data_IF_636510617680
#
_entry.id   IF_636510617680
#
_cell.length_a   1.000
_cell.length_b   1.000
_cell.length_c   1.000
_cell.angle_alpha   90.00
_cell.angle_beta   90.00
_cell.angle_gamma   90.00
#
_symmetry.space_group_name_H-M   'P 1'
#
loop_
_entity.id
_entity.type
_entity.pdbx_description
1 polymer ?
#
# COMPACT_ATOMS: atom_id res chain seq x y z
N UNK A 1 19.36 -77.01 158.83
CA UNK A 1 19.05 -76.52 157.70
C UNK A 1 20.07 -77.26 156.25
N UNK A 2 20.55 -78.35 156.47
CA UNK A 2 21.44 -78.81 155.72
C UNK A 2 21.02 -80.30 154.91
N UNK A 3 19.77 -80.91 156.17
CA UNK A 3 19.23 -82.08 155.49
C UNK A 3 18.61 -82.41 154.06
N UNK A 4 17.99 -80.95 153.58
CA UNK A 4 17.03 -80.44 152.63
C UNK A 4 18.36 -80.18 150.98
N UNK A 5 19.71 -79.57 151.78
CA UNK A 5 20.04 -79.50 150.81
C UNK A 5 20.99 -80.59 150.31
N UNK A 6 21.34 -81.59 151.03
CA UNK A 6 21.10 -83.55 150.59
C UNK A 6 20.50 -83.99 150.36
N UNK A 7 18.74 -84.32 150.39
CA UNK A 7 18.49 -84.39 149.52
C UNK A 7 18.45 -83.55 147.79
N UNK A 8 18.38 -82.31 147.83
CA UNK A 8 18.31 -82.00 146.71
C UNK A 8 19.88 -82.32 145.65
N UNK A 9 20.73 -82.71 146.69
CA UNK A 9 21.94 -82.80 146.06
C UNK A 9 22.15 -84.22 145.58
N UNK A 10 21.32 -85.17 146.34
CA UNK A 10 21.21 -86.46 145.86
C UNK A 10 20.68 -86.73 144.56
N UNK A 11 19.20 -86.01 144.45
CA UNK A 11 18.23 -86.07 143.35
C UNK A 11 19.11 -85.65 142.75
N UNK A 12 20.25 -84.33 142.38
CA UNK A 12 20.64 -83.98 141.24
C UNK A 12 21.32 -85.22 141.10
N UNK A 13 22.53 -85.65 141.50
CA UNK A 13 23.31 -86.70 141.20
C UNK A 13 22.80 -87.76 140.55
N UNK A 14 21.15 -88.43 141.26
CA UNK A 14 20.55 -89.03 140.38
C UNK A 14 20.05 -88.87 139.36
N UNK A 15 19.67 -87.62 139.36
CA UNK A 15 19.08 -86.96 137.51
C UNK A 15 20.00 -87.08 136.63
N UNK A 16 21.52 -86.97 137.30
CA UNK A 16 22.82 -86.74 136.32
C UNK A 16 23.20 -88.17 135.86
N UNK A 17 22.92 -88.94 137.19
CA UNK A 17 23.37 -90.31 136.65
C UNK A 17 22.43 -91.50 135.50
N UNK A 18 20.77 -90.73 135.80
CA UNK A 18 20.08 -91.44 134.60
C UNK A 18 19.94 -90.66 133.37
N UNK A 19 20.71 -89.45 133.61
CA UNK A 19 21.12 -88.58 132.08
C UNK A 19 22.03 -89.01 131.40
N UNK A 20 23.07 -89.51 132.27
CA UNK A 20 24.19 -90.21 131.51
C UNK A 20 23.90 -91.49 131.24
N UNK A 21 23.35 -92.12 132.21
CA UNK A 21 22.75 -93.64 131.42
C UNK A 21 21.80 -93.65 129.83
N UNK A 22 21.28 -92.52 129.83
CA UNK A 22 20.18 -92.51 129.20
C UNK A 22 20.93 -91.86 127.60
N UNK A 23 21.57 -90.74 127.52
CA UNK A 23 22.44 -90.11 126.85
C UNK A 23 23.24 -91.27 125.76
N UNK A 24 24.06 -92.18 125.78
CA UNK A 24 24.02 -92.97 125.03
C UNK A 24 23.23 -93.79 123.60
N UNK A 25 21.85 -94.13 124.56
CA UNK A 25 21.07 -94.66 124.30
C UNK A 25 20.19 -93.54 122.72
N UNK A 26 20.15 -92.24 123.47
CA UNK A 26 18.91 -91.09 122.50
C UNK A 26 20.64 -90.98 121.50
N UNK A 27 22.02 -90.74 121.90
CA UNK A 27 23.01 -90.78 120.55
C UNK A 27 22.89 -91.40 119.44
N UNK A 28 22.99 -92.82 120.18
CA UNK A 28 22.85 -93.85 119.22
C UNK A 28 21.76 -93.62 117.96
N UNK A 29 20.07 -93.54 118.43
CA UNK A 29 18.66 -93.09 117.91
C UNK A 29 19.00 -91.95 117.01
N UNK A 30 20.11 -90.81 117.30
CA UNK A 30 19.87 -89.63 116.53
C UNK A 30 21.23 -90.02 115.41
N UNK A 31 22.28 -90.64 115.87
CA UNK A 31 23.22 -91.28 114.55
C UNK A 31 22.21 -91.59 113.87
N UNK A 32 21.28 -92.85 114.27
CA UNK A 32 21.01 -94.13 112.53
C UNK A 32 19.68 -92.99 112.14
N UNK A 33 19.36 -92.31 112.83
CA UNK A 33 18.53 -90.90 111.72
C UNK A 33 19.21 -90.23 110.88
N UNK A 34 19.83 -89.91 111.01
CA UNK A 34 20.96 -89.15 110.45
C UNK A 34 21.63 -89.55 108.95
N UNK A 35 22.16 -90.75 109.79
CA UNK A 35 23.09 -92.29 109.17
C UNK A 35 21.68 -92.62 107.43
N UNK A 36 20.83 -92.59 108.09
CA UNK A 36 19.77 -93.63 107.35
C UNK A 36 19.32 -92.09 106.40
N UNK A 37 19.22 -90.31 107.16
CA UNK A 37 18.97 -89.59 106.04
C UNK A 37 20.05 -89.20 105.02
N UNK A 38 21.39 -89.69 105.10
CA UNK A 38 22.33 -89.05 104.40
C UNK A 38 22.47 -90.44 103.18
N UNK A 39 22.31 -91.81 103.92
CA UNK A 39 22.10 -92.85 103.07
C UNK A 39 20.83 -93.00 101.95
N UNK A 40 19.86 -92.32 102.13
CA UNK A 40 18.94 -92.04 101.24
C UNK A 40 19.16 -90.94 100.28
N UNK A 41 19.83 -90.08 100.30
CA UNK A 41 20.47 -88.64 99.87
C UNK A 41 21.80 -88.76 98.97
N UNK A 42 22.03 -89.75 98.99
CA UNK A 42 23.74 -90.63 98.13
C UNK A 42 23.34 -91.69 97.58
N UNK A 43 23.68 -91.95 96.70
CA UNK A 43 23.76 -92.73 95.17
C UNK A 43 24.44 -93.90 95.87
N UNK A 44 23.65 -94.46 96.68
CA UNK A 44 24.36 -96.04 97.33
C UNK A 44 24.92 -97.57 96.26
N UNK A 45 24.33 -97.23 95.02
CA UNK A 45 24.62 -97.88 94.01
C UNK A 45 25.56 -97.59 93.26
N UNK A 46 26.49 -98.53 92.16
CA UNK A 46 27.98 -98.14 91.58
C UNK A 46 26.63 -97.92 90.03
N UNK A 47 25.47 -98.51 90.00
CA UNK A 47 24.52 -97.68 88.68
C UNK A 47 23.86 -96.79 89.10
N UNK A 48 23.85 -96.18 89.99
CA UNK A 48 23.14 -94.72 90.06
C UNK A 48 24.42 -93.77 89.56
N UNK A 49 25.55 -93.83 90.53
CA UNK A 49 26.94 -93.03 90.15
C UNK A 49 26.94 -93.13 88.74
N UNK A 50 27.19 -94.26 88.08
CA UNK A 50 27.34 -94.62 86.59
C UNK A 50 26.30 -93.63 85.70
N UNK A 51 24.94 -94.07 86.21
CA UNK A 51 23.81 -92.90 85.43
C UNK A 51 24.36 -91.28 85.74
N UNK A 52 24.70 -90.75 86.84
CA UNK A 52 24.42 -89.39 87.07
C UNK A 52 25.91 -89.14 86.55
N UNK A 53 27.13 -89.35 86.08
CA UNK A 53 27.90 -89.73 85.50
C UNK A 53 27.22 -89.77 83.53
N UNK A 54 26.66 -90.47 83.47
CA UNK A 54 26.65 -90.46 82.14
C UNK A 54 25.04 -89.31 81.79
N UNK A 55 24.48 -88.98 83.07
CA UNK A 55 23.49 -87.98 82.82
C UNK A 55 24.35 -86.44 82.23
N UNK A 56 25.33 -86.42 83.15
CA UNK A 56 26.64 -85.17 83.50
C UNK A 56 26.80 -84.94 81.96
N UNK A 57 27.63 -86.26 81.65
CA UNK A 57 28.46 -86.39 79.88
C UNK A 57 26.88 -86.16 79.11
N UNK A 58 26.16 -86.65 78.93
CA UNK A 58 24.83 -86.39 78.19
C UNK A 58 24.37 -84.83 78.23
N UNK A 59 24.05 -84.14 79.49
CA UNK A 59 23.85 -83.10 79.72
C UNK A 59 24.94 -81.86 78.93
N UNK A 60 26.40 -81.92 79.23
CA UNK A 60 27.20 -81.67 78.91
C UNK A 60 27.28 -81.62 77.16
N UNK A 61 27.09 -82.71 76.56
CA UNK A 61 27.08 -82.79 75.38
C UNK A 61 26.06 -82.26 74.50
N UNK A 62 24.65 -82.28 75.31
CA UNK A 62 23.67 -81.61 74.79
C UNK A 62 24.03 -79.92 74.87
N UNK A 63 24.41 -79.55 75.35
CA UNK A 63 24.82 -78.01 75.75
C UNK A 63 25.69 -77.64 75.14
N UNK A 64 26.71 -78.45 74.29
CA UNK A 64 27.66 -78.07 73.43
C UNK A 64 26.81 -78.12 71.86
N UNK A 65 26.27 -79.34 72.11
CA UNK A 65 25.79 -79.61 70.71
C UNK A 65 24.43 -78.08 70.66
N UNK A 66 23.98 -77.64 71.31
CA UNK A 66 23.18 -76.76 71.67
C UNK A 66 23.91 -75.15 71.33
N UNK A 67 24.66 -75.20 71.65
CA UNK A 67 25.84 -74.16 71.58
C UNK A 67 25.96 -73.74 69.81
N UNK A 68 26.78 -75.24 69.16
CA UNK A 68 27.36 -75.61 67.87
C UNK A 68 25.93 -75.21 67.07
N UNK A 69 24.69 -75.80 67.21
CA UNK A 69 23.42 -75.76 66.06
C UNK A 69 22.99 -74.11 66.59
N UNK A 70 23.39 -73.35 67.66
CA UNK A 70 22.85 -72.09 67.54
C UNK A 70 24.28 -71.19 67.00
N UNK A 71 25.53 -71.52 67.18
CA UNK A 71 26.53 -71.15 66.42
C UNK A 71 26.41 -71.21 64.85
N UNK A 72 26.02 -72.02 64.33
CA UNK A 72 26.09 -72.26 62.68
C UNK A 72 24.59 -71.78 62.17
N UNK A 73 23.60 -71.68 63.36
CA UNK A 73 22.35 -70.92 62.64
C UNK A 73 22.85 -69.18 62.84
N UNK A 74 23.58 -68.73 63.77
CA UNK A 74 24.33 -67.48 63.53
C UNK A 74 25.30 -66.75 62.19
N UNK A 75 26.31 -67.72 62.01
CA UNK A 75 26.85 -68.14 60.79
C UNK A 75 26.15 -68.50 59.24
N UNK A 76 24.96 -69.11 59.72
CA UNK A 76 23.99 -68.57 58.43
C UNK A 76 23.23 -67.68 58.01
N UNK A 77 23.01 -66.91 59.38
CA UNK A 77 22.76 -65.28 59.18
C UNK A 77 23.83 -65.00 58.94
N UNK A 78 24.73 -64.40 59.03
CA UNK A 78 25.72 -63.94 58.83
C UNK A 78 26.47 -63.67 57.73
N UNK A 79 26.12 -64.74 56.85
CA UNK A 79 26.63 -65.00 55.44
C UNK A 79 25.66 -64.78 54.69
N UNK A 80 24.08 -64.95 55.01
CA UNK A 80 22.98 -63.88 54.08
C UNK A 80 23.33 -62.69 54.40
N UNK A 81 23.24 -62.00 55.60
CA UNK A 81 23.58 -60.57 55.49
C UNK A 81 24.86 -60.11 55.03
N UNK A 82 25.96 -60.77 54.47
CA UNK A 82 26.96 -60.72 53.88
C UNK A 82 26.53 -60.22 52.95
N UNK A 83 26.11 -61.32 52.01
CA UNK A 83 25.33 -61.34 50.58
C UNK A 83 24.14 -60.22 50.27
N UNK A 84 23.48 -60.12 51.50
CA UNK A 84 22.55 -58.56 51.59
C UNK A 84 23.26 -58.06 51.37
N UNK A 85 24.19 -57.34 52.33
CA UNK A 85 25.23 -55.98 52.14
C UNK A 85 25.93 -56.01 50.58
N UNK A 86 25.83 -57.03 50.21
CA UNK A 86 26.90 -56.82 48.59
C UNK A 86 25.99 -56.23 47.96
N UNK A 87 24.65 -57.12 47.89
CA UNK A 87 23.33 -56.61 46.64
C UNK A 87 23.03 -55.54 47.17
N UNK A 88 23.17 -54.88 48.61
CA UNK A 88 22.56 -53.50 48.96
C UNK A 88 23.77 -52.50 48.10
N UNK A 89 24.74 -52.67 48.18
CA UNK A 89 26.14 -52.05 47.71
C UNK A 89 26.46 -52.13 46.49
N UNK A 90 25.92 -53.07 45.59
CA UNK A 90 26.00 -53.08 44.19
C UNK A 90 24.54 -52.16 43.49
N UNK A 91 23.44 -52.54 44.35
CA UNK A 91 22.32 -51.31 43.82
C UNK A 91 22.51 -49.83 44.55
N UNK A 92 23.49 -49.70 45.30
CA UNK A 92 23.93 -47.97 45.57
C UNK A 92 24.97 -48.31 44.12
N UNK A 93 25.66 -48.76 44.26
CA UNK A 93 26.81 -48.56 42.59
C UNK A 93 25.92 -48.05 41.45
N UNK A 94 24.85 -48.81 41.13
CA UNK A 94 23.90 -48.87 40.21
C UNK A 94 23.67 -47.22 39.97
N UNK A 95 22.99 -46.96 41.52
CA UNK A 95 21.94 -45.83 42.03
C UNK A 95 23.04 -44.69 41.66
N UNK A 96 24.29 -44.89 41.98
CA UNK A 96 25.45 -43.70 41.51
C UNK A 96 25.97 -43.76 40.19
N UNK A 97 25.81 -44.51 39.85
CA UNK A 97 26.08 -44.61 38.08
C UNK A 97 24.79 -43.44 37.50
N UNK A 98 23.31 -44.89 37.51
CA UNK A 98 22.28 -43.95 37.32
C UNK A 98 21.95 -42.24 37.53
N UNK A 99 22.09 -41.64 38.52
CA UNK A 99 22.81 -40.20 39.23
C UNK A 99 23.68 -39.43 38.63
N UNK A 100 24.84 -40.00 38.31
CA UNK A 100 25.85 -39.79 37.57
C UNK A 100 26.12 -39.20 36.06
N UNK A 101 25.35 -40.06 35.64
CA UNK A 101 24.24 -40.12 34.33
C UNK A 101 23.58 -38.93 34.07
N UNK A 102 22.47 -38.55 34.94
CA UNK A 102 21.49 -37.98 34.72
C UNK A 102 22.01 -36.15 35.33
N UNK A 103 22.87 -36.14 36.14
CA UNK A 103 23.64 -35.28 35.95
C UNK A 103 24.70 -34.29 34.86
N UNK A 104 24.62 -35.37 34.36
CA UNK A 104 25.89 -35.44 32.97
C UNK A 104 24.71 -34.52 31.95
N UNK A 105 23.35 -35.49 31.83
CA UNK A 105 22.61 -35.27 30.65
C UNK A 105 21.89 -33.69 30.79
N UNK A 106 21.55 -33.52 32.68
CA UNK A 106 21.17 -31.86 33.15
C UNK A 106 21.98 -31.21 32.34
N UNK A 107 23.10 -31.19 32.66
CA UNK A 107 24.74 -30.04 32.02
C UNK A 107 24.74 -30.09 30.65
N UNK A 108 24.40 -30.84 29.61
CA UNK A 108 23.79 -30.64 28.70
C UNK A 108 22.75 -30.48 28.17
N UNK A 109 21.43 -30.82 28.50
CA UNK A 109 20.57 -30.19 28.13
C UNK A 109 20.45 -28.09 28.72
N UNK A 110 21.48 -27.88 29.92
CA UNK A 110 21.66 -26.66 30.27
C UNK A 110 22.54 -26.15 29.11
N UNK A 111 23.64 -26.88 29.03
CA UNK A 111 24.12 -26.19 28.06
C UNK A 111 23.49 -25.59 26.77
N UNK A 112 22.93 -27.20 26.33
CA UNK A 112 22.15 -26.34 25.06
C UNK A 112 21.24 -25.42 25.02
N UNK A 113 20.43 -25.49 26.40
CA UNK A 113 19.77 -23.98 26.49
C UNK A 113 20.14 -22.56 27.04
N UNK A 114 21.29 -22.49 27.26
CA UNK A 114 22.18 -21.81 27.12
C UNK A 114 22.92 -21.09 25.84
N UNK A 115 22.58 -22.00 25.12
CA UNK A 115 23.39 -21.74 23.74
C UNK A 115 21.91 -21.26 22.68
N UNK A 116 21.17 -21.74 22.95
CA UNK A 116 19.61 -21.34 22.40
C UNK A 116 19.20 -19.76 22.81
N UNK A 117 19.38 -19.73 24.27
CA UNK A 117 18.86 -18.73 25.01
C UNK A 117 20.10 -17.13 24.22
N UNK A 118 21.39 -17.45 24.42
CA UNK A 118 22.35 -16.57 23.25
C UNK A 118 21.79 -16.47 22.26
N UNK A 119 21.08 -17.13 21.10
CA UNK A 119 20.96 -17.48 19.72
C UNK A 119 20.23 -16.59 19.86
N UNK A 120 18.62 -16.67 20.43
CA UNK A 120 17.13 -15.83 20.89
C UNK A 120 17.42 -14.53 20.95
N UNK A 121 18.60 -14.34 21.89
CA UNK A 121 19.10 -12.50 22.20
C UNK A 121 20.01 -12.08 20.99
N UNK A 122 20.54 -12.72 19.82
CA UNK A 122 21.02 -12.85 18.83
C UNK A 122 19.71 -12.00 17.64
N UNK A 123 19.41 -13.07 17.71
CA UNK A 123 18.07 -13.33 16.55
C UNK A 123 17.04 -11.98 17.02
N UNK A 124 16.70 -11.51 18.39
CA UNK A 124 16.21 -10.56 18.89
C UNK A 124 16.51 -9.02 18.63
N UNK A 125 18.07 -9.23 18.71
CA UNK A 125 18.92 -8.08 18.61
C UNK A 125 19.06 -7.88 16.84
N UNK A 126 19.37 -8.74 15.94
CA UNK A 126 18.81 -8.68 14.61
C UNK A 126 17.17 -8.29 13.74
N UNK A 127 16.64 -8.40 14.38
CA UNK A 127 15.14 -7.98 13.98
C UNK A 127 14.37 -6.60 15.09
N UNK A 128 15.22 -6.63 16.15
CA UNK A 128 15.40 -5.15 16.50
C UNK A 128 16.00 -3.93 15.43
N UNK A 129 17.43 -4.48 14.83
CA UNK A 129 17.79 -3.45 14.03
C UNK A 129 17.45 -3.67 12.53
N UNK A 130 16.43 -5.23 12.17
CA UNK A 130 15.82 -4.76 10.69
C UNK A 130 14.61 -3.39 11.21
N UNK A 131 14.08 -4.19 12.24
CA UNK A 131 12.81 -2.37 12.64
C UNK A 131 13.17 -1.41 12.43
N UNK A 132 14.38 -0.86 13.06
CA UNK A 132 14.92 0.29 12.87
C UNK A 132 15.47 0.63 11.36
N UNK A 133 15.64 -0.24 10.45
CA UNK A 133 16.35 -0.11 9.52
C UNK A 133 14.64 0.19 8.66
N UNK A 134 13.79 -0.30 8.73
CA UNK A 134 12.61 -0.56 8.22
C UNK A 134 11.38 1.05 8.47
N UNK A 135 11.73 1.60 9.61
CA UNK A 135 11.22 2.44 9.88
C UNK A 135 12.71 3.92 9.19
N UNK A 136 13.42 3.52 9.06
CA UNK A 136 14.11 4.63 8.44
C UNK A 136 14.15 4.52 6.96
N UNK A 137 13.74 3.51 6.32
CA UNK A 137 13.54 3.78 4.92
C UNK A 137 11.94 3.75 4.63
N UNK A 138 11.15 3.63 5.55
CA UNK A 138 9.46 4.41 5.67
C UNK A 138 9.45 5.57 5.46
N UNK A 139 10.22 6.46 6.82
CA UNK A 139 10.44 8.01 6.65
C UNK A 139 11.21 8.69 5.52
N UNK A 140 11.90 8.01 5.13
CA UNK A 140 12.71 8.60 3.38
C UNK A 140 12.14 8.51 2.54
N UNK A 141 10.87 7.34 2.45
CA UNK A 141 9.99 7.04 1.12
C UNK A 141 8.60 7.73 1.50
N UNK A 142 8.01 8.36 2.96
CA UNK A 142 7.53 9.33 3.33
C UNK A 142 7.74 10.76 2.66
N UNK A 143 9.25 11.38 3.12
CA UNK A 143 9.69 12.60 2.26
C UNK A 143 9.72 12.43 1.09
N UNK A 144 9.82 11.33 0.52
CA UNK A 144 10.38 11.58 -0.81
C UNK A 144 8.82 11.10 -1.77
N UNK A 145 8.08 10.75 -0.95
CA UNK A 145 6.66 10.64 -1.88
C UNK A 145 5.96 12.51 -0.79
N UNK A 146 6.04 13.04 -0.73
CA UNK A 146 5.95 14.36 -0.29
C UNK A 146 6.34 15.25 -0.72
N UNK A 147 7.94 15.10 -1.50
CA UNK A 147 8.49 15.89 -2.49
C UNK A 147 7.98 15.62 -3.68
N UNK A 148 7.79 14.33 -4.15
CA UNK A 148 6.75 14.26 -5.72
C UNK A 148 5.14 14.93 -5.34
N UNK A 149 4.65 14.41 -4.59
CA UNK A 149 3.43 15.63 -4.37
C UNK A 149 3.38 16.94 -4.93
N UNK A 150 4.87 17.26 -3.83
CA UNK A 150 5.09 18.60 -4.22
C UNK A 150 5.58 19.09 -5.78
N UNK A 151 6.35 18.56 -6.10
CA UNK A 151 7.12 18.58 -7.85
C UNK A 151 5.57 18.32 -8.47
N UNK A 152 4.75 17.32 -8.38
CA UNK A 152 3.60 17.28 -8.99
C UNK A 152 2.09 18.74 -8.89
N UNK A 153 2.22 19.35 -7.98
CA UNK A 153 1.30 20.40 -7.78
C UNK A 153 2.37 21.68 -8.59
N UNK A 154 3.73 21.79 -8.21
CA UNK A 154 4.33 22.87 -9.51
C UNK A 154 4.49 22.63 -10.61
N UNK A 155 4.49 21.44 -11.04
CA UNK A 155 3.90 20.91 -12.81
C UNK A 155 2.79 21.28 -13.04
N UNK A 156 1.74 21.05 -12.10
CA UNK A 156 0.10 21.35 -12.46
C UNK A 156 0.01 23.03 -12.25
N UNK A 157 0.30 23.69 -11.21
CA UNK A 157 0.63 25.17 -11.99
C UNK A 157 1.23 25.70 -12.89
N UNK A 158 2.20 25.06 -13.24
CA UNK A 158 3.24 25.20 -14.50
C UNK A 158 2.09 25.22 -15.83
N UNK A 159 1.63 24.21 -15.51
CA UNK A 159 0.64 23.75 -16.50
C UNK A 159 -0.41 24.70 -16.79
N UNK A 160 -0.72 25.00 -15.32
CA UNK A 160 -2.03 26.11 -15.60
C UNK A 160 -1.53 27.86 -16.47
N UNK A 161 -0.40 27.92 -15.63
CA UNK A 161 0.18 29.48 -16.20
C UNK A 161 0.59 28.97 -17.79
N UNK A 162 1.22 27.75 -17.94
CA UNK A 162 1.40 28.10 -19.66
C UNK A 162 0.24 27.69 -20.55
N UNK A 163 -1.06 26.79 -20.01
CA UNK A 163 -2.32 27.35 -20.52
C UNK A 163 -2.95 28.38 -20.42
N UNK A 164 -2.73 29.54 -19.85
CA UNK A 164 -2.92 30.49 -19.58
C UNK A 164 -2.66 31.37 -20.75
N UNK A 165 -1.00 31.74 -20.81
CA UNK A 165 -0.66 32.47 -21.67
C UNK A 165 -0.60 31.53 -22.75
N UNK A 166 -0.62 30.73 -23.22
CA UNK A 166 -1.50 30.05 -24.40
C UNK A 166 -2.59 30.67 -24.94
N UNK A 167 -3.94 31.04 -24.14
CA UNK A 167 -5.02 31.28 -24.25
C UNK A 167 -4.87 33.00 -24.83
N UNK A 168 -3.68 33.25 -23.91
CA UNK A 168 -3.37 34.93 -23.77
C UNK A 168 -2.75 35.75 -25.22
N UNK A 169 -1.95 34.61 -25.75
CA UNK A 169 -1.36 34.72 -26.90
C UNK A 169 -2.26 34.65 -28.08
N UNK A 170 -3.30 33.38 -28.11
CA UNK A 170 -4.15 33.23 -29.00
C UNK A 170 -5.48 34.31 -29.12
N UNK A 171 -5.33 34.74 -28.24
CA UNK A 171 -6.09 36.34 -27.92
C UNK A 171 -5.87 37.70 -28.65
N UNK A 172 -4.43 37.38 -28.36
CA UNK A 172 -3.37 38.93 -29.13
C UNK A 172 -2.99 38.69 -30.02
N UNK A 173 -3.01 36.78 -30.85
CA UNK A 173 -2.54 36.75 -31.97
C UNK A 173 -4.15 37.18 -33.08
N UNK A 174 -6.08 37.01 -32.35
CA UNK A 174 -6.82 37.34 -32.93
C UNK A 174 -7.16 38.56 -32.96
N UNK A 175 -5.91 39.50 -32.13
CA UNK A 175 -6.35 40.99 -31.93
C UNK A 175 -5.06 41.53 -33.38
N UNK A 176 -4.78 40.80 -33.24
CA UNK A 176 -3.45 41.11 -34.62
C UNK A 176 -3.98 41.08 -35.98
N UNK A 177 -4.83 40.11 -35.60
CA UNK A 177 -5.34 39.64 -37.44
C UNK A 177 -6.74 40.44 -37.32
N UNK A 178 -7.34 41.37 -36.50
CA UNK A 178 -8.59 41.81 -36.44
C UNK A 178 -7.89 43.62 -37.44
N UNK A 179 -6.73 43.98 -36.39
CA UNK A 179 -5.64 44.74 -36.71
C UNK A 179 -5.48 44.80 -38.52
N UNK A 180 -4.98 43.95 -38.84
CA UNK A 180 -4.57 43.55 -40.21
C UNK A 180 -5.76 43.33 -41.05
N UNK A 181 -6.41 43.15 -40.66
CA UNK A 181 -7.69 42.98 -41.78
C UNK A 181 -8.04 44.53 -41.54
N UNK A 182 -8.69 45.62 -40.45
CA UNK A 182 -8.87 46.87 -40.80
C UNK A 182 -7.86 47.73 -41.60
N UNK A 183 -6.49 47.13 -41.39
CA UNK A 183 -5.04 47.95 -41.77
C UNK A 183 -5.48 46.98 -43.37
N UNK A 184 -6.11 46.13 -44.19
CA UNK A 184 -6.73 45.89 -45.10
C UNK A 184 -7.93 46.82 -45.80
N UNK A 185 -8.81 46.66 -45.22
CA UNK A 185 -9.70 47.54 -45.40
C UNK A 185 -9.32 49.29 -45.53
N UNK A 186 -8.89 49.55 -44.83
CA UNK A 186 -7.90 51.42 -44.77
C UNK A 186 -7.15 51.73 -46.21
N UNK A 187 -6.58 50.27 -46.20
CA UNK A 187 -5.68 50.24 -47.62
C UNK A 187 -6.64 50.05 -48.99
N UNK A 188 -7.66 49.40 -48.90
CA UNK A 188 -8.40 49.88 -49.93
C UNK A 188 -8.97 50.67 -50.13
N UNK A 189 -9.72 51.04 -48.99
CA UNK A 189 -10.90 52.28 -48.58
C UNK A 189 -9.85 53.56 -49.29
N UNK A 190 -8.76 53.87 -49.00
CA UNK A 190 -7.47 54.56 -49.22
C UNK A 190 -7.26 54.56 -50.87
N UNK A 191 -7.15 53.25 -51.24
CA UNK A 191 -6.77 53.32 -52.65
C UNK A 191 -7.85 53.56 -53.85
N UNK A 192 -9.47 53.52 -53.10
CA UNK A 192 -10.41 53.83 -53.83
C UNK A 192 -10.58 55.60 -53.38
N UNK A 193 -10.34 56.23 -52.68
CA UNK A 193 -9.85 57.57 -52.49
C UNK A 193 -8.84 58.02 -53.16
N UNK A 194 -7.68 57.39 -53.28
CA UNK A 194 -6.63 57.83 -54.32
C UNK A 194 -7.29 57.74 -55.97
N UNK A 195 -7.71 56.90 -56.07
CA UNK A 195 -8.78 56.38 -57.61
C UNK A 195 -9.45 57.60 -57.94
N UNK A 196 -11.22 58.05 -56.84
CA UNK A 196 -11.71 58.63 -57.21
C UNK A 196 -11.15 60.52 -56.92
N UNK A 197 -10.06 60.40 -56.55
CA UNK A 197 -9.32 61.69 -56.30
C UNK A 197 -8.48 61.84 -57.79
N UNK A 198 -8.13 61.27 -58.22
CA UNK A 198 -7.63 60.86 -60.12
C UNK A 198 -8.55 61.25 -60.72
N UNK A 199 -9.57 60.77 -60.44
CA UNK A 199 -10.88 60.95 -61.49
C UNK A 199 -11.09 62.24 -61.61
N UNK A 200 -11.79 62.92 -60.51
CA UNK A 200 -11.78 64.10 -60.17
C UNK A 200 -10.96 65.00 -60.59
N UNK A 201 -9.62 64.99 -60.29
CA UNK A 201 -8.27 65.46 -60.84
C UNK A 201 -8.22 65.77 -62.37
N UNK A 202 -8.74 64.44 -63.40
CA UNK A 202 -8.91 64.41 -64.34
C UNK A 202 -9.96 65.23 -65.03
N UNK A 203 -11.41 64.98 -64.74
CA UNK A 203 -12.39 65.51 -64.79
C UNK A 203 -12.12 67.33 -64.56
N UNK A 204 -11.51 67.37 -63.40
CA UNK A 204 -11.21 69.10 -63.85
C UNK A 204 -10.18 69.08 -64.67
N UNK A 205 -9.13 68.56 -64.99
CA UNK A 205 -8.70 69.17 -66.13
C UNK A 205 -9.79 69.15 -67.71
N UNK A 206 -10.19 68.37 -67.75
CA UNK A 206 -11.23 68.33 -68.86
C UNK A 206 -11.80 69.76 -69.12
N UNK A 207 -12.65 69.51 -67.51
CA UNK A 207 -13.15 71.31 -67.49
C UNK A 207 -12.62 72.26 -67.45
N UNK A 208 -11.55 72.34 -67.37
CA UNK A 208 -10.59 73.36 -67.59
C UNK A 208 -10.02 73.64 -68.84
N UNK A 209 -10.00 72.33 -69.51
CA UNK A 209 -9.65 72.65 -71.33
C UNK A 209 -11.09 72.92 -71.62
N UNK A 210 -11.86 72.00 -71.49
CA UNK A 210 -13.34 72.82 -72.07
C UNK A 210 -13.59 74.09 -72.02
N UNK A 211 -13.31 74.97 -70.43
CA UNK A 211 -13.77 76.15 -70.25
C UNK A 211 -12.34 77.00 -71.14
N UNK A 212 -11.47 76.22 -71.21
CA UNK A 212 -10.30 77.40 -72.03
C UNK A 212 -10.36 77.44 -73.35
N UNK A 213 -11.32 76.60 -74.16
CA UNK A 213 -12.27 76.41 -75.41
C UNK A 213 -13.42 77.48 -75.25
N UNK A 214 -14.19 77.44 -74.16
CA UNK A 214 -15.42 78.26 -74.57
C UNK A 214 -14.72 79.83 -74.38
N UNK A 215 -13.62 79.73 -73.42
CA UNK A 215 -13.24 81.67 -73.21
C UNK A 215 -12.28 81.63 -74.14
N UNK A 216 -11.75 80.26 -75.57
CA UNK A 216 -11.13 81.25 -76.69
C UNK A 216 -12.12 81.59 -78.13
N UNK A 217 -13.67 80.64 -77.59
CA UNK A 217 -14.59 81.39 -78.60
C UNK A 217 -15.78 82.31 -77.92
N UNK A 218 -15.47 82.69 -77.04
CA UNK A 218 -15.94 84.14 -76.23
C UNK A 218 -14.98 85.11 -76.83
N UNK A 219 -13.56 84.64 -76.81
CA UNK A 219 -12.68 85.63 -77.47
C UNK A 219 -12.63 86.07 -78.76
N UNK A 220 -13.08 84.84 -79.66
CA UNK A 220 -13.19 85.35 -80.91
C UNK A 220 -14.62 85.76 -81.36
N UNK A 221 -15.61 85.38 -80.85
CA UNK A 221 -17.23 86.10 -80.63
C UNK A 221 -16.39 87.90 -80.10
N UNK A 222 -16.28 87.83 -79.45
CA UNK A 222 -15.56 89.51 -78.53
C UNK A 222 -14.95 90.46 -79.79
N UNK A 223 -14.01 89.35 -80.35
CA UNK A 223 -13.34 89.96 -81.88
C UNK A 223 -13.85 89.84 -83.14
N UNK A 224 -15.23 89.20 -83.25
CA UNK A 224 -16.05 89.52 -83.97
C UNK A 224 -16.78 90.73 -83.79
N UNK A 225 -17.85 90.71 -82.39
CA UNK A 225 -17.94 91.61 -82.08
C UNK A 225 -17.49 93.38 -82.39
N UNK A 226 -16.21 93.31 -81.75
CA UNK A 226 -15.02 94.57 -81.96
C UNK A 226 -14.85 94.85 -83.69
N UNK A 227 -14.82 93.93 -84.81
CA UNK A 227 -14.83 93.66 -85.72
C UNK A 227 -16.15 94.73 -86.55
N UNK A 228 -16.99 93.98 -85.98
CA UNK A 228 -18.25 94.32 -86.60
C UNK A 228 -18.55 95.95 -85.66
N UNK A 229 -18.53 96.31 -84.51
CA UNK A 229 -18.43 97.71 -84.01
C UNK A 229 -17.68 98.28 -84.45
N UNK A 230 -16.01 98.28 -85.29
CA UNK A 230 -15.13 98.89 -86.26
C UNK A 230 -16.20 99.31 -87.63
N UNK A 231 -16.78 97.93 -88.28
CA UNK A 231 -16.98 98.34 -89.41
C UNK A 231 -18.51 99.32 -89.29
N UNK A 232 -19.27 98.87 -88.48
CA UNK A 232 -20.24 99.97 -88.26
C UNK A 232 -20.11 101.48 -87.87
N UNK A 233 -18.67 101.67 -87.14
CA UNK A 233 -18.07 102.72 -87.09
C UNK A 233 -17.83 103.76 -88.29
N UNK A 234 -17.06 102.46 -88.96
CA UNK A 234 -16.09 102.74 -90.60
C UNK A 234 -17.95 103.30 -91.58
N UNK A 235 -18.56 103.03 -91.36
CA UNK A 235 -19.88 103.05 -92.43
C UNK A 235 -20.50 104.23 -91.37
N UNK A 236 -20.72 104.51 -90.33
CA UNK A 236 -20.84 105.83 -89.49
C UNK A 236 -20.37 107.18 -89.88
N UNK A 237 -19.09 107.08 -90.11
CA UNK A 237 -17.90 107.73 -90.37
C UNK A 237 -17.80 108.10 -91.94
N UNK A 238 -18.44 106.88 -92.87
CA UNK A 238 -18.87 106.95 -94.43
C UNK A 238 -19.75 107.55 -94.55
N UNK A 239 -21.31 107.40 -93.74
CA UNK A 239 -22.30 108.49 -93.31
C UNK A 239 -22.41 109.47 -93.17
N UNK A 240 -21.56 109.96 -92.04
CA UNK A 240 -20.70 111.57 -91.62
C UNK A 240 -19.90 111.79 -92.49
N UNK A 241 -19.46 111.38 -93.30
CA UNK A 241 -18.78 111.82 -94.28
C UNK A 241 -20.03 112.27 -95.44
N UNK A 242 -20.67 111.41 -96.09
CA UNK A 242 -21.75 111.77 -97.27
C UNK A 242 -22.98 112.92 -96.39
N UNK A 243 -22.96 112.82 -94.98
CA UNK A 243 -23.65 114.14 -94.47
C UNK A 243 -23.19 115.03 -94.80
N UNK A 244 -21.69 115.29 -94.48
CA UNK A 244 -20.95 116.42 -94.44
C UNK A 244 -21.04 117.11 -96.06
N UNK A 245 -20.52 115.67 -97.03
CA UNK A 245 -20.97 116.25 -98.15
C UNK A 245 -22.34 116.59 -98.83
N UNK A 246 -23.61 116.77 -98.39
CA UNK A 246 -24.51 116.46 -98.51
C UNK A 246 -25.26 118.26 -97.52
N UNK A 247 -23.98 118.50 -96.85
CA UNK A 247 -24.83 119.79 -96.18
C UNK A 247 -23.72 121.00 -97.03
N UNK A 248 -23.29 120.77 -97.88
CA UNK A 248 -22.92 121.73 -98.36
C UNK A 248 -23.60 122.19 -99.80
N UNK A 249 -24.52 121.05 -100.57
CA UNK A 249 -25.58 121.46 -101.45
C UNK A 249 -26.87 121.26 -101.19
N UNK A 250 -27.57 122.31 -100.04
CA UNK A 250 -29.00 121.88 -99.62
C UNK A 250 -30.25 121.48 -100.96
N UNK A 251 -30.54 120.04 -100.42
CA UNK A 251 -31.27 119.68 -101.76
C UNK A 251 -31.93 118.46 -100.66
N UNK A 252 -33.35 118.94 -100.05
CA UNK A 252 -34.27 117.92 -99.61
C UNK A 252 -34.94 116.79 -100.53
N UNK A 253 -35.02 115.64 -100.49
CA UNK A 253 -35.57 115.04 -100.92
C UNK A 253 -36.54 113.47 -100.29
N UNK A 254 -37.36 112.98 -99.93
CA UNK A 254 -37.83 112.11 -99.11
C UNK A 254 -37.93 110.50 -99.35
N UNK A 255 -38.07 109.88 -98.31
CA UNK A 255 -38.14 108.42 -98.39
C UNK A 255 -39.13 108.19 -97.26
N UNK A 256 -39.99 107.22 -97.60
CA UNK A 256 -40.73 107.11 -96.75
C UNK A 256 -41.04 105.07 -96.52
N UNK A 257 -41.30 104.68 -95.53
CA UNK A 257 -42.17 103.38 -95.44
C UNK A 257 -41.18 102.68 -95.46
N UNK A 258 -41.46 100.94 -93.99
CA UNK A 258 -42.23 100.66 -93.72
C UNK A 258 -42.18 100.25 -92.11
N UNK A 259 -43.12 100.07 -91.44
CA UNK A 259 -43.44 99.88 -90.04
C UNK A 259 -43.23 98.75 -89.66
N UNK A 260 -43.26 97.72 -88.76
CA UNK A 260 -43.58 96.96 -87.82
C UNK A 260 -43.57 97.62 -86.69
N UNK A 261 -44.37 96.85 -85.89
CA UNK A 261 -44.60 97.56 -84.48
C UNK A 261 -45.45 96.50 -83.62
N UNK A 262 -44.72 96.52 -82.70
CA UNK A 262 -44.48 95.97 -81.28
C UNK A 262 -44.79 94.53 -81.08
N UNK A 263 -45.25 93.86 -80.00
CA UNK A 263 -44.86 94.46 -78.59
C UNK A 263 -44.21 93.57 -77.52
N UNK A 264 -43.83 93.99 -76.55
CA UNK A 264 -44.04 92.62 -75.29
C UNK A 264 -45.15 91.96 -74.78
N UNK A 265 -45.90 91.51 -73.86
CA UNK A 265 -44.94 91.25 -72.47
C UNK A 265 -45.50 89.61 -72.36
N UNK A 266 -44.96 89.19 -70.58
CA UNK A 266 -45.76 88.17 -69.69
C UNK A 266 -45.89 87.02 -70.41
N UNK A 267 -46.41 85.95 -69.57
CA UNK A 267 -46.13 86.63 -67.94
C UNK A 267 -46.32 84.94 -67.32
N UNK A 268 -45.36 84.11 -65.87
CA UNK A 268 -45.93 83.39 -64.67
C UNK A 268 -47.24 83.26 -64.52
N UNK A 269 -48.15 82.01 -64.37
CA UNK A 269 -47.45 81.41 -62.78
C UNK A 269 -47.76 79.88 -62.34
N UNK A 270 -47.26 79.71 -61.48
CA UNK A 270 -47.42 78.28 -60.40
C UNK A 270 -47.08 77.31 -60.86
N UNK A 271 -46.71 75.99 -59.95
CA UNK A 271 -46.28 75.61 -58.32
C UNK A 271 -45.47 74.96 -57.70
N UNK A 272 -45.01 74.38 -56.96
CA UNK A 272 -45.12 75.03 -55.48
C UNK A 272 -43.64 74.43 -54.95
N UNK A 273 -43.99 74.65 -53.60
CA UNK A 273 -43.19 73.36 -52.65
C UNK A 273 -41.62 73.57 -51.84
N UNK A 274 -41.60 74.90 -51.63
CA UNK A 274 -40.14 74.97 -50.37
C UNK A 274 -40.95 75.58 -49.03
N UNK A 275 -40.06 74.87 -48.15
CA UNK A 275 -38.41 74.02 -47.85
C UNK A 275 -38.66 73.24 -46.47
N UNK A 276 -37.59 73.03 -46.40
CA UNK A 276 -37.07 72.65 -45.13
C UNK A 276 -36.43 71.74 -43.83
N UNK A 277 -35.44 71.78 -43.77
CA UNK A 277 -34.83 70.60 -42.96
C UNK A 277 -35.23 70.09 -41.44
N UNK A 278 -34.78 69.01 -41.02
CA UNK A 278 -34.80 68.57 -39.59
C UNK A 278 -34.59 66.76 -39.55
N UNK A 279 -33.95 66.45 -39.06
CA UNK A 279 -32.86 66.29 -38.60
C UNK A 279 -32.49 65.17 -37.43
N UNK A 280 -31.49 64.51 -37.19
CA UNK A 280 -30.91 63.22 -36.10
C UNK A 280 -31.55 61.68 -35.92
N UNK A 281 -30.58 60.95 -36.23
CA UNK A 281 -30.33 60.10 -35.33
C UNK A 281 -32.11 58.92 -35.18
N UNK A 282 -31.78 57.56 -35.09
CA UNK A 282 -30.57 56.54 -34.27
C UNK A 282 -30.62 55.36 -34.58
N UNK A 283 -29.94 54.63 -34.21
CA UNK A 283 -30.03 52.58 -34.17
C UNK A 283 -31.29 52.37 -33.44
N UNK A 284 -31.60 51.76 -33.10
CA UNK A 284 -30.88 50.01 -33.63
C UNK A 284 -32.27 48.46 -33.68
N UNK A 285 -31.49 47.71 -34.18
CA UNK A 285 -31.24 46.56 -34.32
C UNK A 285 -33.14 45.58 -34.24
N UNK A 286 -32.81 44.33 -34.48
CA UNK A 286 -33.51 42.83 -34.53
C UNK A 286 -34.33 42.43 -35.70
N UNK A 287 -33.76 41.01 -35.74
CA UNK A 287 -34.80 40.41 -36.49
C UNK A 287 -35.10 40.17 -37.96
N UNK A 288 -35.30 38.97 -38.75
CA UNK A 288 -35.14 37.93 -38.47
C UNK A 288 -34.50 37.03 -39.92
N UNK A 289 -34.15 35.71 -39.22
CA UNK A 289 -33.42 34.81 -40.35
C UNK A 289 -34.38 33.83 -41.10
N UNK A 290 -34.56 33.60 -42.40
CA UNK A 290 -35.76 32.70 -42.97
C UNK A 290 -35.38 32.22 -43.85
N UNK A 291 -34.06 31.62 -44.38
CA UNK A 291 -33.84 30.17 -45.19
C UNK A 291 -32.66 29.24 -44.81
N UNK A 292 -33.15 28.85 -43.17
CA UNK A 292 -31.68 28.16 -42.38
C UNK A 292 -32.28 27.24 -41.40
N UNK A 293 -33.02 26.32 -41.18
CA UNK A 293 -33.84 25.63 -40.19
C UNK A 293 -34.44 23.94 -40.96
N UNK A 294 -34.21 24.06 -41.91
CA UNK A 294 -34.63 21.90 -42.25
C UNK A 294 -33.50 21.44 -42.23
N UNK A 295 -32.34 21.57 -42.12
CA UNK A 295 -30.94 20.52 -42.83
C UNK A 295 -30.48 20.34 -41.59
N UNK A 296 -30.21 21.76 -40.58
CA UNK A 296 -29.68 21.54 -39.20
C UNK A 296 -30.71 20.66 -38.22
N UNK A 297 -31.83 20.96 -37.91
CA UNK A 297 -32.58 20.22 -37.49
C UNK A 297 -32.64 18.26 -37.34
N UNK A 298 -32.04 18.01 -39.32
CA UNK A 298 -31.74 16.29 -39.34
C UNK A 298 -30.88 16.32 -39.00
N UNK A 299 -29.85 17.22 -38.96
CA UNK A 299 -28.42 17.26 -38.64
C UNK A 299 -27.72 16.90 -37.35
N UNK A 300 -28.84 17.69 -36.48
CA UNK A 300 -28.96 17.38 -34.70
C UNK A 300 -29.52 16.04 -34.51
N UNK A 301 -30.09 15.96 -34.89
CA UNK A 301 -30.93 14.26 -34.19
C UNK A 301 -29.55 13.26 -34.70
N UNK A 302 -29.25 13.64 -35.72
CA UNK A 302 -28.26 12.39 -36.52
C UNK A 302 -26.70 12.22 -35.55
N UNK A 303 -26.49 13.73 -35.20
CA UNK A 303 -25.43 14.16 -34.12
C UNK A 303 -25.64 13.24 -33.11
N UNK A 304 -26.57 14.07 -32.50
CA UNK A 304 -27.08 13.29 -31.10
C UNK A 304 -27.30 11.70 -31.36
N UNK A 305 -27.81 10.50 -31.85
CA UNK A 305 -27.19 9.19 -32.41
C UNK A 305 -25.96 9.06 -32.23
N UNK A 306 -25.32 10.10 -32.95
CA UNK A 306 -23.65 9.49 -33.16
C UNK A 306 -22.92 9.65 -32.45
N UNK A 307 -23.20 10.59 -31.02
CA UNK A 307 -22.30 11.02 -29.92
C UNK A 307 -23.02 10.07 -28.90
N UNK A 308 -24.38 9.48 -28.64
CA UNK A 308 -24.76 8.94 -27.76
C UNK A 308 -23.76 7.12 -28.16
N UNK A 309 -24.03 6.97 -29.57
CA UNK A 309 -23.26 5.64 -29.93
C UNK A 309 -21.84 5.08 -29.81
N UNK A 310 -21.22 6.67 -29.70
CA UNK A 310 -19.76 7.32 -29.37
C UNK A 310 -19.56 7.37 -28.30
N UNK A 311 -20.58 7.31 -27.14
CA UNK A 311 -20.36 7.34 -25.53
C UNK A 311 -20.47 5.61 -25.50
N UNK A 312 -21.77 4.82 -25.84
CA UNK A 312 -21.95 3.99 -25.95
C UNK A 312 -20.68 2.55 -26.09
N UNK A 313 -19.81 2.93 -27.34
CA UNK A 313 -18.83 2.21 -27.63
C UNK A 313 -18.06 2.66 -26.82
N UNK A 314 -17.49 3.79 -26.41
CA UNK A 314 -16.43 4.32 -25.11
C UNK A 314 -16.82 3.46 -23.53
N UNK A 315 -18.37 3.31 -23.13
CA UNK A 315 -18.13 2.31 -22.62
C UNK A 315 -18.44 1.04 -22.28
N UNK A 316 -18.70 0.67 -23.63
CA UNK A 316 -18.18 -0.46 -23.81
C UNK A 316 -16.36 -1.11 -23.65
N UNK A 317 -15.70 0.13 -24.29
CA UNK A 317 -14.74 -0.18 -24.80
C UNK A 317 -13.58 -0.37 -22.60
N UNK A 318 -14.34 0.73 -22.40
CA UNK A 318 -13.90 0.98 -20.98
C UNK A 318 -14.10 0.01 -20.14
N UNK A 319 -15.33 -0.25 -20.16
CA UNK A 319 -15.79 -2.51 -19.63
C UNK A 319 -14.96 -3.43 -20.17
N UNK A 320 -14.84 -2.96 -21.23
CA UNK A 320 -13.52 -4.67 -21.98
C UNK A 320 -12.52 -4.48 -21.34
N UNK A 321 -11.79 -3.16 -21.19
CA UNK A 321 -10.32 -2.58 -20.67
C UNK A 321 -10.52 -3.08 -19.09
N UNK A 322 -11.28 -2.93 -18.35
CA UNK A 322 -11.56 -3.28 -16.68
C UNK A 322 -11.71 -4.72 -16.29
N UNK A 323 -12.53 -5.57 -17.23
CA UNK A 323 -12.53 -6.72 -17.43
C UNK A 323 -10.96 -7.77 -17.95
N UNK A 324 -10.64 -6.61 -18.84
CA UNK A 324 -8.91 -7.26 -19.37
C UNK A 324 -7.93 -6.97 -18.29
N UNK A 325 -7.86 -5.66 -17.41
CA UNK A 325 -7.40 -5.82 -16.43
C UNK A 325 -7.34 -6.09 -15.09
N UNK A 326 -8.63 -7.42 -14.95
CA UNK A 326 -9.51 -7.85 -13.76
C UNK A 326 -9.26 -9.02 -14.24
N UNK A 327 -9.20 -9.78 -15.22
CA UNK A 327 -8.71 -11.15 -15.49
C UNK A 327 -6.83 -10.99 -15.51
N UNK A 328 -5.96 -9.94 -16.41
CA UNK A 328 -4.58 -10.15 -16.17
C UNK A 328 -4.35 -9.78 -14.42
N UNK A 329 -5.01 -9.33 -13.98
CA UNK A 329 -4.51 -9.49 -12.20
C UNK A 329 -4.99 -10.25 -11.07
N UNK A 330 -5.94 -11.34 -12.09
CA UNK A 330 -6.67 -12.49 -11.38
C UNK A 330 -5.40 -14.04 -11.89
N UNK A 331 -5.35 -13.40 -12.68
CA UNK A 331 -3.80 -14.69 -13.67
C UNK A 331 -2.37 -14.26 -12.87
N UNK A 332 -2.06 -12.94 -13.12
CA UNK A 332 -1.06 -12.44 -11.85
C UNK A 332 -1.44 -13.32 -10.33
N UNK A 333 -2.17 -12.88 -9.55
CA UNK A 333 -2.33 -13.33 -8.25
C UNK A 333 -1.98 -14.94 -8.04
N UNK A 334 -2.93 -15.97 -9.16
CA UNK A 334 -3.10 -16.90 -9.74
C UNK A 334 -2.03 -17.85 -9.55
N UNK A 335 -0.67 -17.07 -10.07
CA UNK A 335 0.51 -17.42 -10.52
C UNK A 335 1.48 -17.22 -9.23
N UNK A 336 1.54 -15.88 -8.54
CA UNK A 336 2.25 -15.63 -7.34
C UNK A 336 1.21 -16.26 -6.26
N UNK A 337 0.18 -16.85 -5.99
CA UNK A 337 -0.48 -18.15 -5.10
C UNK A 337 0.10 -19.37 -5.58
N UNK A 338 0.20 -19.89 -7.06
CA UNK A 338 0.79 -20.69 -7.25
C UNK A 338 2.12 -21.53 -6.73
N UNK A 339 3.08 -19.75 -6.99
CA UNK A 339 4.62 -19.78 -7.20
C UNK A 339 4.82 -20.00 -5.26
N UNK A 340 4.15 -19.10 -4.18
CA UNK A 340 4.14 -19.16 -2.41
C UNK A 340 3.60 -20.78 -2.40
N UNK A 341 2.82 -20.96 -3.15
CA UNK A 341 2.61 -22.76 -2.62
C UNK A 341 3.53 -23.59 -2.95
N UNK A 342 4.21 -23.13 -4.08
CA UNK A 342 5.19 -24.20 -4.25
C UNK A 342 6.69 -24.18 -3.05
N UNK A 343 6.68 -22.76 -3.11
CA UNK A 343 7.78 -21.93 -2.23
C UNK A 343 7.81 -23.34 -0.43
N UNK A 344 6.54 -23.15 -0.09
CA UNK A 344 5.66 -23.55 1.06
C UNK A 344 6.08 -24.98 0.97
N UNK A 345 5.49 -25.77 -0.24
CA UNK A 345 5.65 -27.24 -0.68
C UNK A 345 7.41 -27.75 -0.35
N UNK A 346 8.32 -27.24 -1.29
CA UNK A 346 9.26 -27.24 -0.71
C UNK A 346 10.25 -27.34 0.40
N UNK A 347 9.78 -25.79 1.72
CA UNK A 347 10.27 -26.24 2.83
C UNK A 347 9.61 -27.10 3.44
N UNK A 348 8.15 -27.55 3.47
CA UNK A 348 7.86 -28.49 3.75
C UNK A 348 8.73 -30.25 3.53
N UNK A 349 8.56 -30.26 2.61
CA UNK A 349 9.86 -31.39 2.14
C UNK A 349 11.38 -31.02 2.29
N UNK A 350 11.82 -30.51 2.57
CA UNK A 350 12.52 -30.05 3.08
C UNK A 350 13.04 -30.35 4.50
N UNK A 351 12.11 -30.26 5.35
CA UNK A 351 11.65 -30.27 6.93
C UNK A 351 11.47 -31.77 7.46
N UNK A 352 10.69 -32.10 6.43
CA UNK A 352 10.07 -33.38 6.54
C UNK A 352 11.29 -34.94 6.29
N UNK A 353 12.49 -34.22 5.19
CA UNK A 353 13.24 -34.59 4.51
C UNK A 353 13.03 -36.46 3.44
N UNK A 354 13.73 -36.82 3.60
CA UNK A 354 13.58 -37.76 2.58
C UNK A 354 12.57 -38.62 2.90
N UNK A 355 11.90 -38.83 4.20
CA UNK A 355 10.63 -39.90 4.54
C UNK A 355 9.32 -39.14 4.20
N UNK A 356 9.44 -37.78 3.63
CA UNK A 356 8.23 -36.99 2.90
C UNK A 356 7.75 -37.99 1.92
N UNK A 357 5.82 -38.20 1.92
CA UNK A 357 5.06 -38.40 1.25
C UNK A 357 4.70 -37.38 0.16
N UNK A 358 5.31 -36.22 0.73
CA UNK A 358 5.39 -35.19 -0.56
C UNK A 358 6.40 -35.70 -1.72
N UNK A 359 8.01 -36.07 -1.14
CA UNK A 359 8.51 -36.48 -2.30
C UNK A 359 8.18 -37.71 -2.99
N UNK A 360 7.42 -38.43 -2.38
CA UNK A 360 6.68 -39.73 -3.07
C UNK A 360 5.85 -39.13 -4.33
N UNK A 361 4.63 -38.32 -4.25
CA UNK A 361 3.72 -37.88 -4.83
C UNK A 361 4.40 -36.87 -6.43
N UNK A 362 5.57 -35.96 -5.94
CA UNK A 362 6.15 -35.44 -6.53
C UNK A 362 7.07 -36.35 -7.49
N UNK A 363 7.33 -37.85 -7.28
CA UNK A 363 7.74 -38.53 -8.27
C UNK A 363 6.85 -39.57 -8.60
N UNK A 364 5.56 -39.31 -8.47
CA UNK A 364 4.67 -39.71 -9.62
C UNK A 364 4.23 -38.79 -10.38
N UNK A 365 4.30 -39.57 -12.01
CA UNK A 365 4.25 -38.71 -12.76
C UNK A 365 3.44 -38.46 -13.06
N UNK A 366 2.63 -36.92 -13.31
CA UNK A 366 1.19 -36.35 -13.34
C UNK A 366 0.42 -37.04 -14.42
N UNK A 367 -0.78 -37.46 -14.12
CA UNK A 367 -1.65 -37.80 -14.69
C UNK A 367 -2.42 -37.14 -15.71
N UNK A 368 -2.07 -37.09 -16.83
CA UNK A 368 -2.78 -36.19 -18.24
C UNK A 368 -3.76 -36.42 -17.95
N UNK A 369 -4.75 -35.43 -18.37
CA UNK A 369 -6.31 -35.68 -18.35
C UNK A 369 -6.36 -35.15 -19.90
N UNK A 370 -6.99 -35.98 -20.46
CA UNK A 370 -7.50 -35.87 -22.43
C UNK A 370 -7.95 -34.70 -22.58
N UNK A 371 -8.19 -33.88 -23.03
CA UNK A 371 -9.06 -33.06 -24.07
C UNK A 371 -9.01 -31.76 -23.67
N UNK A 372 -7.80 -30.99 -23.61
CA UNK A 372 -7.59 -29.65 -23.98
C UNK A 372 -5.74 -29.17 -24.25
N UNK A 373 -5.69 -28.33 -25.20
CA UNK A 373 -4.31 -27.93 -25.61
C UNK A 373 -3.24 -27.52 -25.01
N UNK A 374 -2.19 -28.36 -25.14
CA UNK A 374 -0.74 -27.94 -24.40
C UNK A 374 -0.47 -26.52 -24.39
N UNK A 375 -0.74 -25.52 -25.21
CA UNK A 375 0.26 -24.46 -25.18
C UNK A 375 -0.72 -23.38 -24.27
N UNK A 376 -1.73 -23.43 -23.80
CA UNK A 376 -2.61 -22.52 -23.12
C UNK A 376 -3.01 -23.28 -21.44
N UNK A 377 -1.71 -23.78 -20.97
CA UNK A 377 -2.47 -24.43 -19.51
C UNK A 377 -1.13 -23.97 -18.33
N UNK A 378 -1.44 -23.28 -17.66
CA UNK A 378 -0.51 -22.26 -16.78
C UNK A 378 0.18 -23.80 -15.55
N UNK A 379 1.76 -23.50 -15.93
CA UNK A 379 2.35 -24.52 -15.72
C UNK A 379 1.88 -24.60 -14.06
N UNK A 380 1.85 -26.55 -13.79
CA UNK A 380 1.28 -27.23 -12.94
C UNK A 380 2.56 -27.25 -11.45
N UNK A 381 2.01 -27.20 -10.23
CA UNK A 381 2.29 -26.84 -9.34
C UNK A 381 3.32 -28.05 -8.67
N UNK A 382 3.31 -28.96 -8.99
CA UNK A 382 4.23 -30.13 -9.24
C UNK A 382 5.64 -30.14 -10.46
N UNK A 383 5.83 -29.34 -11.25
CA UNK A 383 6.29 -28.82 -12.54
C UNK A 383 6.93 -27.67 -11.73
N UNK A 384 6.61 -26.75 -10.72
CA UNK A 384 6.83 -25.56 -10.13
C UNK A 384 7.94 -25.82 -9.34
N UNK A 385 7.81 -26.95 -8.02
CA UNK A 385 8.11 -27.35 -7.40
C UNK A 385 9.49 -28.28 -7.60
N UNK A 386 9.27 -29.13 -8.73
CA UNK A 386 10.59 -29.45 -9.28
C UNK A 386 11.52 -29.29 -9.89
N UNK A 387 11.21 -27.92 -10.43
CA UNK A 387 12.06 -26.49 -11.30
C UNK A 387 12.82 -26.15 -9.84
N UNK A 388 12.14 -25.87 -9.14
CA UNK A 388 12.68 -24.88 -7.89
C UNK A 388 13.96 -25.70 -7.33
N UNK A 389 13.59 -26.89 -7.14
CA UNK A 389 14.48 -28.25 -6.74
C UNK A 389 15.46 -28.76 -7.41
N UNK A 390 15.87 -28.53 -8.90
CA UNK A 390 16.33 -28.33 -9.52
C UNK A 390 17.32 -27.40 -10.19
N UNK A 391 17.41 -26.23 -9.12
CA UNK A 391 17.73 -24.35 -9.01
C UNK A 391 18.13 -24.34 -8.11
N UNK A 392 18.34 -25.25 -7.02
CA UNK A 392 18.45 -25.22 -5.86
C UNK A 392 20.00 -26.38 -5.45
#
# INVERSE_FOLDING_TARGET
>A
MIEGLLFSALGFLAALALAIALAPSLWRRAEHLERKRIEAALPLTREELEGEIDAIRAHSAMAIRRLEVKADSLRKKLASDTILINVLRDRIRDLEGDTTSLHHEIEEVEGTKRSLEIKLAADEAEVAGYTTQLEELARKLADETNKVQKLSRQNDELNMMSSTLKIDLVARETEIDKLNNTIGLLRTQRREADRLAREAQAEKVTLENALQIEKAHVADLQARVDRLVRDISTRDQILERQQKELAEYGVVIPYELSSVEEPAPQAVPQDLGVPQQIASNRYNGVSENLSQETDDAMQSEDMAQLQQRVADLNEAHRKRHRKEHEAERIEQLRDEISAIAAEMVQMVAEREGQGSEINKVLSEPVREVPGLDFEARPESLANRVQKLRNAS
#
